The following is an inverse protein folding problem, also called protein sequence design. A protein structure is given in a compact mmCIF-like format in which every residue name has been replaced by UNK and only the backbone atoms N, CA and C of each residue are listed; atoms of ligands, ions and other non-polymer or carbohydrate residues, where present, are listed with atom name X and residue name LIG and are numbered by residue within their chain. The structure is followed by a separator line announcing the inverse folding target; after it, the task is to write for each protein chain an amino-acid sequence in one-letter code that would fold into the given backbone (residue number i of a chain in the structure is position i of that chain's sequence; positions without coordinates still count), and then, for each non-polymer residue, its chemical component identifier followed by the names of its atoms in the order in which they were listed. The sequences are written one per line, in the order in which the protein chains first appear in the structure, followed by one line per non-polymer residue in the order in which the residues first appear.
data_IF_677246044679
#
_entry.id   IF_677246044679
#
_cell.length_a   1.000
_cell.length_b   1.000
_cell.length_c   1.000
_cell.angle_alpha   90.00
_cell.angle_beta   90.00
_cell.angle_gamma   90.00
#
_symmetry.space_group_name_H-M   'P 1'
#
loop_
_entity.id
_entity.type
_entity.pdbx_description
1 polymer ?
#
# COMPACT_ATOMS: atom_id res chain seq x y z
N UNK A 1 17.46 -9.49 -7.28
CA UNK A 1 17.63 -8.53 -8.50
C UNK A 1 17.68 -7.54 -8.14
N UNK A 2 18.89 -6.37 -8.91
CA UNK A 2 18.81 -5.19 -8.33
C UNK A 2 17.48 -4.27 -8.68
N UNK A 3 16.41 -3.21 -8.04
CA UNK A 3 15.51 -2.81 -8.73
C UNK A 3 16.07 -1.64 -9.45
N UNK A 4 15.05 -2.05 -10.41
CA UNK A 4 15.41 -0.97 -12.37
C UNK A 4 13.81 -0.14 -12.17
N UNK A 5 14.27 0.57 -13.33
CA UNK A 5 12.96 1.44 -13.48
C UNK A 5 12.14 1.44 -14.34
N UNK A 6 12.41 0.00 -15.42
CA UNK A 6 11.39 -0.37 -16.72
C UNK A 6 11.13 0.50 -17.73
N UNK A 7 11.99 1.90 -17.05
CA UNK A 7 12.19 3.12 -18.63
C UNK A 7 13.65 2.50 -19.47
N UNK A 8 13.58 2.45 -20.30
CA UNK A 8 14.83 2.21 -21.14
C UNK A 8 15.51 3.31 -22.04
N UNK A 9 15.14 4.62 -21.37
CA UNK A 9 15.73 5.54 -21.47
C UNK A 9 17.19 5.34 -20.43
N UNK A 10 17.89 5.71 -21.46
CA UNK A 10 19.76 6.28 -20.70
C UNK A 10 19.59 6.64 -19.63
N UNK A 11 18.65 7.76 -19.32
CA UNK A 11 18.38 8.63 -18.17
C UNK A 11 18.13 7.49 -16.99
N UNK A 12 17.61 6.53 -16.76
CA UNK A 12 17.29 5.77 -15.43
C UNK A 12 18.15 4.82 -15.56
N UNK A 13 19.38 4.40 -16.08
CA UNK A 13 20.19 3.67 -15.71
C UNK A 13 21.03 4.09 -14.46
N UNK A 14 21.02 3.19 -13.64
CA UNK A 14 21.37 3.53 -12.30
C UNK A 14 22.14 2.25 -11.06
N UNK A 15 23.86 2.69 -12.31
CA UNK A 15 24.58 1.38 -11.81
C UNK A 15 25.36 1.41 -10.81
N UNK A 16 24.93 2.21 -9.62
CA UNK A 16 26.09 2.49 -8.15
C UNK A 16 25.47 1.27 -7.17
N UNK A 17 26.97 0.52 -6.55
CA UNK A 17 26.59 -0.27 -5.34
C UNK A 17 26.30 0.61 -4.54
N UNK A 18 25.32 0.68 -4.15
CA UNK A 18 25.21 1.27 -2.58
C UNK A 18 25.12 0.25 -1.20
N UNK A 19 26.19 0.03 -0.36
CA UNK A 19 26.08 -0.80 0.60
C UNK A 19 24.81 -0.56 1.27
N UNK A 20 23.95 -1.02 1.39
CA UNK A 20 22.82 -1.01 2.04
C UNK A 20 22.66 -2.66 2.86
N UNK A 21 22.33 -2.31 4.25
CA UNK A 21 21.70 -3.40 5.27
C UNK A 21 20.77 -4.15 4.93
N UNK A 22 20.51 -5.46 5.28
CA UNK A 22 19.23 -6.21 5.32
C UNK A 22 18.34 -5.55 6.41
N UNK A 23 18.65 -4.79 7.27
CA UNK A 23 18.09 -4.32 8.77
C UNK A 23 17.47 -3.29 8.54
N UNK A 24 16.16 -2.87 8.41
CA UNK A 24 15.55 -1.64 8.19
C UNK A 24 14.91 -0.78 9.39
N UNK A 25 14.57 0.32 9.62
CA UNK A 25 13.25 0.60 10.63
C UNK A 25 12.46 0.98 9.01
N UNK A 26 11.48 0.27 9.32
CA UNK A 26 10.01 0.52 8.63
C UNK A 26 8.95 1.28 9.40
N UNK A 27 8.25 2.27 8.70
CA UNK A 27 6.98 2.98 9.76
C UNK A 27 6.49 3.41 8.51
N UNK A 28 5.00 4.24 9.23
CA UNK A 28 3.66 4.23 8.01
C UNK A 28 3.61 5.13 8.81
N UNK A 29 2.85 6.19 8.06
CA UNK A 29 1.69 7.42 8.80
C UNK A 29 0.61 7.53 7.33
N UNK A 30 -0.79 7.20 8.06
CA UNK A 30 -1.83 7.32 7.33
C UNK A 30 -2.61 8.13 8.28
N UNK A 31 -3.39 9.37 7.28
CA UNK A 31 -4.42 10.39 7.79
C UNK A 31 -5.56 10.27 6.79
N UNK A 32 -6.50 10.48 7.43
CA UNK A 32 -8.27 10.37 6.14
C UNK A 32 -8.72 11.63 7.22
N UNK A 33 -9.27 12.62 6.32
CA UNK A 33 -9.72 13.76 6.80
C UNK A 33 -11.41 13.86 6.11
N UNK A 34 -12.40 14.04 6.20
CA UNK A 34 -13.42 14.51 5.56
C UNK A 34 -13.50 15.83 5.03
N UNK A 35 -13.69 16.29 3.83
CA UNK A 35 -13.38 17.40 3.28
C UNK A 35 -14.63 18.36 2.58
N UNK A 36 -15.51 17.20 2.31
CA UNK A 36 -17.15 17.96 1.84
C UNK A 36 -17.60 16.93 2.08
N UNK A 37 -18.86 17.25 3.01
CA UNK A 37 -20.48 16.14 3.51
C UNK A 37 -21.37 16.63 2.47
N UNK A 38 -22.17 15.50 1.63
CA UNK A 38 -23.30 15.46 1.45
C UNK A 38 -23.38 15.88 -0.16
N UNK A 39 -22.54 14.66 -0.52
CA UNK A 39 -22.55 14.56 -2.30
C UNK A 39 -23.45 14.05 -2.53
N UNK A 40 -24.26 14.43 -3.62
CA UNK A 40 -25.83 13.81 -4.36
C UNK A 40 -26.59 13.41 -3.36
N UNK A 41 -27.45 15.04 -2.86
CA UNK A 41 -28.57 14.58 -2.08
C UNK A 41 -28.02 14.37 -0.63
N UNK A 42 -27.23 14.32 -0.24
CA UNK A 42 -26.55 13.69 1.43
C UNK A 42 -25.87 12.15 1.04
N UNK A 43 -26.12 11.58 -0.40
CA UNK A 43 -25.84 10.18 -0.25
C UNK A 43 -23.93 9.95 -0.05
N UNK A 44 -23.14 11.10 -0.42
CA UNK A 44 -21.88 10.71 -1.05
C UNK A 44 -21.04 11.63 0.37
N UNK A 45 -19.90 10.99 0.70
CA UNK A 45 -18.73 12.29 1.41
C UNK A 45 -17.77 12.23 0.32
N UNK A 46 -16.83 13.36 0.51
CA UNK A 46 -15.69 13.69 0.08
C UNK A 46 -14.52 14.15 1.18
N UNK A 47 -13.43 12.80 0.54
CA UNK A 47 -11.97 12.47 1.64
C UNK A 47 -11.11 12.98 1.15
N UNK A 48 -10.01 13.81 1.80
CA UNK A 48 -8.45 13.81 1.69
C UNK A 48 -8.07 12.94 2.64
N UNK A 49 -7.11 11.83 1.63
CA UNK A 49 -6.51 11.26 2.80
C UNK A 49 -4.85 11.24 2.36
N UNK A 50 -3.55 10.64 3.04
CA UNK A 50 -2.31 10.65 2.43
C UNK A 50 -2.15 9.79 3.04
N UNK A 51 -1.04 9.13 2.92
CA UNK A 51 -0.48 7.79 3.38
C UNK A 51 1.32 7.97 3.18
N UNK A 52 1.77 7.73 3.99
CA UNK A 52 3.69 7.48 3.94
C UNK A 52 4.28 6.78 4.16
N UNK A 53 4.86 5.87 3.31
CA UNK A 53 5.69 4.81 4.20
C UNK A 53 6.94 4.87 4.18
N UNK A 54 7.80 4.63 4.69
CA UNK A 54 9.45 5.06 4.88
C UNK A 54 10.41 3.75 5.36
N UNK A 55 11.21 3.93 4.77
CA UNK A 55 11.99 2.80 5.08
C UNK A 55 13.51 3.22 5.05
N UNK A 56 13.98 3.06 6.93
CA UNK A 56 15.09 4.22 7.11
C UNK A 56 15.95 2.49 7.45
N UNK A 57 17.67 3.06 6.84
CA UNK A 57 18.22 2.52 7.16
C UNK A 57 18.90 2.67 8.32
N UNK A 58 18.40 2.68 9.47
CA UNK A 58 18.92 3.40 10.68
C UNK A 58 20.18 2.83 11.17
N UNK A 59 20.33 1.68 10.89
CA UNK A 59 20.97 0.96 11.80
C UNK A 59 22.78 0.82 10.62
N UNK A 60 22.47 1.55 9.45
CA UNK A 60 24.04 1.81 8.12
C UNK A 60 24.84 2.81 9.18
N UNK A 61 25.65 2.53 10.03
CA UNK A 61 26.31 3.82 10.32
C UNK A 61 27.68 4.44 8.96
N UNK A 62 27.48 3.30 8.44
CA UNK A 62 29.02 3.40 7.24
C UNK A 62 28.18 4.54 6.43
N UNK A 63 27.09 4.68 6.32
CA UNK A 63 25.61 5.22 5.10
C UNK A 63 25.59 6.60 5.61
N UNK A 64 26.15 6.87 7.12
CA UNK A 64 25.20 8.19 7.87
C UNK A 64 23.76 7.45 8.02
N UNK A 65 22.92 6.17 8.15
CA UNK A 65 21.75 6.14 8.68
C UNK A 65 20.84 7.15 7.57
N UNK A 66 21.00 6.67 5.88
CA UNK A 66 20.05 7.62 5.31
C UNK A 66 18.71 6.66 4.97
N UNK A 67 17.57 7.75 4.54
CA UNK A 67 16.26 7.15 4.15
C UNK A 67 16.79 6.30 3.16
N UNK A 68 16.61 4.72 2.80
CA UNK A 68 16.86 3.82 1.31
C UNK A 68 15.55 4.81 0.44
N UNK A 69 14.19 4.79 1.19
CA UNK A 69 12.78 4.92 0.34
C UNK A 69 11.71 5.67 1.40
N UNK A 70 11.03 6.98 0.54
CA UNK A 70 10.40 7.29 1.24
C UNK A 70 9.26 7.16 0.35
N UNK A 71 7.84 6.68 0.10
CA UNK A 71 6.76 6.91 -0.61
C UNK A 71 5.41 7.35 0.25
N UNK A 72 4.92 8.42 -1.33
CA UNK A 72 4.19 9.40 -0.36
C UNK A 72 3.06 9.22 -1.04
N UNK A 73 2.05 8.78 -0.73
CA UNK A 73 0.65 8.72 -1.51
C UNK A 73 -0.95 9.42 -0.89
N UNK A 74 -0.92 10.45 -1.49
CA UNK A 74 -2.31 11.38 -1.19
C UNK A 74 -3.32 10.54 -2.18
N UNK A 75 -4.45 10.26 -1.85
CA UNK A 75 -5.98 10.16 -2.10
C UNK A 75 -6.61 11.52 -2.15
N UNK A 76 -7.92 11.55 -3.32
CA UNK A 76 -8.95 12.08 -2.75
C UNK A 76 -10.05 11.22 -3.19
N UNK A 77 -10.52 10.96 -2.28
CA UNK A 77 -11.83 9.85 -2.37
C UNK A 77 -13.46 10.08 -2.29
N UNK A 78 -13.82 9.83 -3.49
CA UNK A 78 -15.27 9.84 -2.86
C UNK A 78 -16.05 8.80 -2.52
N UNK A 79 -17.26 8.48 -1.44
CA UNK A 79 -17.37 7.61 -0.81
C UNK A 79 -18.93 7.52 -0.57
N UNK A 80 -19.63 6.54 -0.78
CA UNK A 80 -21.12 6.41 -0.73
C UNK A 80 -21.01 5.26 0.68
N UNK A 81 -22.17 5.78 1.83
CA UNK A 81 -22.26 4.24 2.57
C UNK A 81 -23.42 3.56 2.05
N UNK A 82 -23.31 2.34 2.73
CA UNK A 82 -24.48 1.10 1.24
C UNK A 82 -24.51 0.53 2.69
N UNK A 83 -26.00 -0.70 2.72
CA UNK A 83 -25.94 -1.60 3.40
C UNK A 83 -26.82 -2.82 3.11
N UNK A 84 -26.41 -3.10 1.66
CA UNK A 84 -26.34 -4.32 1.34
C UNK A 84 -25.97 -5.85 1.34
N UNK A 85 -26.54 -6.98 1.52
CA UNK A 85 -26.38 -8.12 1.79
C UNK A 85 -25.66 -9.05 0.65
N UNK A 86 -24.24 -9.42 0.88
CA UNK A 86 -24.01 -10.47 -0.55
C UNK A 86 -23.34 -11.58 0.29
N UNK A 87 -23.42 -12.82 -0.07
CA UNK A 87 -22.62 -14.12 0.37
C UNK A 87 -22.27 -13.88 2.05
N UNK A 88 -23.92 -13.60 2.57
CA UNK A 88 -23.46 -13.70 4.11
C UNK A 88 -22.38 -12.51 4.92
N UNK A 89 -21.96 -11.23 3.44
CA UNK A 89 -21.50 -10.33 4.30
C UNK A 89 -22.33 -8.93 4.05
N UNK A 90 -22.18 -7.96 4.95
CA UNK A 90 -22.77 -6.50 4.60
C UNK A 90 -22.06 -6.06 4.06
N UNK A 91 -22.30 -4.90 2.83
CA UNK A 91 -21.98 -4.22 2.22
C UNK A 91 -22.12 -2.84 3.09
N UNK A 92 -20.58 -1.73 3.36
CA UNK A 92 -20.51 -0.74 4.19
C UNK A 92 -20.39 0.03 3.41
N UNK A 93 -19.63 0.20 2.36
CA UNK A 93 -19.17 1.69 1.89
C UNK A 93 -19.07 0.68 0.32
N UNK A 94 -19.34 1.83 -0.55
CA UNK A 94 -18.60 1.84 -2.13
C UNK A 94 -18.47 3.11 -2.51
N UNK A 95 -17.05 3.59 -3.96
CA UNK A 95 -16.30 4.64 -3.58
C UNK A 95 -15.62 5.01 -4.90
N UNK A 96 -15.05 5.37 -5.34
CA UNK A 96 -13.71 6.03 -6.26
C UNK A 96 -12.73 6.90 -5.63
N UNK A 97 -12.01 6.63 -5.95
CA UNK A 97 -10.81 7.79 -6.01
C UNK A 97 -9.78 7.65 -6.72
N UNK A 98 -9.34 9.05 -6.76
CA UNK A 98 -7.89 9.84 -7.49
C UNK A 98 -6.93 9.72 -6.43
N UNK A 99 -5.20 8.41 -7.39
CA UNK A 99 -4.54 8.24 -6.09
C UNK A 99 -3.28 8.72 -7.03
N UNK A 100 -2.29 9.38 -6.20
CA UNK A 100 -0.97 9.53 -6.82
C UNK A 100 -0.13 8.37 -5.98
N UNK A 101 1.00 8.29 -6.19
CA UNK A 101 1.56 7.59 -5.26
C UNK A 101 3.59 7.71 -6.04
N UNK A 102 4.09 8.80 -5.53
CA UNK A 102 5.75 8.27 -5.55
C UNK A 102 6.79 8.36 -4.63
N UNK A 103 7.61 8.59 -4.94
CA UNK A 103 8.82 8.21 -4.73
C UNK A 103 9.88 9.89 -3.69
N UNK A 104 9.43 10.95 -4.39
CA UNK A 104 9.86 12.05 -4.50
C UNK A 104 11.27 12.19 -4.57
N UNK A 105 12.06 11.13 -5.55
CA UNK A 105 13.54 10.83 -6.32
C UNK A 105 13.27 11.61 -7.29
N UNK A 106 14.76 11.92 -7.62
CA UNK A 106 15.37 12.18 -8.77
C UNK A 106 15.64 11.13 -10.20
N UNK A 107 15.45 11.50 -11.18
CA UNK A 107 16.17 10.46 -12.15
C UNK A 107 17.32 10.12 -11.95
N UNK A 108 17.47 8.71 -12.06
CA UNK A 108 17.28 7.71 -12.06
C UNK A 108 15.93 6.54 -11.45
N UNK A 109 15.93 7.16 -9.99
CA UNK A 109 15.15 6.66 -8.90
C UNK A 109 14.31 7.21 -8.65
N UNK A 110 14.06 7.92 -9.70
CA UNK A 110 12.16 8.04 -9.24
C UNK A 110 11.27 6.98 -9.64
N UNK A 111 10.87 7.06 -8.99
CA UNK A 111 9.26 6.28 -9.64
C UNK A 111 8.15 6.69 -8.78
N UNK A 112 6.87 6.85 -9.68
CA UNK A 112 5.30 7.52 -9.81
C UNK A 112 4.95 6.61 -10.60
N UNK A 113 3.41 6.68 -9.89
CA UNK A 113 2.29 6.01 -11.30
C UNK A 113 0.75 7.29 -10.35
N UNK A 114 -0.04 7.05 -11.11
CA UNK A 114 -1.68 7.68 -10.80
C UNK A 114 -2.16 6.86 -11.27
N UNK A 115 -3.53 6.65 -10.44
CA UNK A 115 -4.72 5.69 -10.32
C UNK A 115 -5.91 6.20 -9.83
N UNK A 116 -6.77 5.58 -11.12
CA UNK A 116 -8.10 5.53 -10.36
C UNK A 116 -8.63 4.22 -9.70
N UNK A 117 -8.77 4.25 -8.16
CA UNK A 117 -9.11 2.99 -7.70
C UNK A 117 -10.31 3.06 -7.12
N UNK A 118 -11.23 2.29 -7.81
CA UNK A 118 -12.87 1.92 -6.99
C UNK A 118 -12.36 1.26 -5.89
N UNK A 119 -13.55 1.01 -4.48
CA UNK A 119 -13.48 0.43 -3.42
C UNK A 119 -14.64 -0.21 -2.94
N UNK A 120 -14.38 -0.93 -2.52
CA UNK A 120 -16.03 -2.15 -1.52
C UNK A 120 -15.39 -2.31 -0.53
N UNK A 121 -16.31 -1.96 0.76
CA UNK A 121 -15.63 -2.63 1.57
C UNK A 121 -17.54 -3.40 2.66
N UNK A 122 -16.83 -4.89 3.05
CA UNK A 122 -17.62 -5.53 3.28
C UNK A 122 -17.15 -5.90 5.33
N UNK A 123 -18.27 -6.24 5.77
CA UNK A 123 -17.97 -7.06 7.02
C UNK A 123 -19.10 -8.36 7.80
N UNK A 124 -18.64 -9.08 7.75
CA UNK A 124 -19.72 -10.13 8.45
C UNK A 124 -18.85 -10.45 10.16
N UNK A 125 -19.42 -10.43 11.23
CA UNK A 125 -19.38 -10.60 12.57
C UNK A 125 -17.66 -10.16 12.73
N UNK A 126 -16.81 -10.96 13.40
CA UNK A 126 -15.39 -11.13 13.31
C UNK A 126 -14.39 -10.23 12.06
N UNK A 127 -15.32 -10.79 11.19
CA UNK A 127 -14.70 -10.57 9.35
C UNK A 127 -15.16 -9.39 8.61
N UNK A 128 -13.61 -8.75 8.13
CA UNK A 128 -13.75 -6.94 7.45
C UNK A 128 -13.36 -7.84 5.80
N UNK A 129 -13.49 -7.12 4.45
CA UNK A 129 -13.08 -7.17 3.95
C UNK A 129 -13.15 -5.78 2.65
N UNK A 130 -12.06 -5.44 2.31
CA UNK A 130 -12.11 -3.94 1.72
C UNK A 130 -11.07 -4.36 0.38
N UNK A 131 -11.95 -3.94 -1.05
CA UNK A 131 -11.62 -4.92 -2.17
C UNK A 131 -11.02 -3.48 -2.99
N UNK A 132 -10.03 -3.17 -3.53
CA UNK A 132 -9.40 -2.05 -4.41
C UNK A 132 -8.89 -2.68 -6.03
N UNK A 133 -10.10 -2.69 -6.75
CA UNK A 133 -9.56 -2.88 -8.31
C UNK A 133 -9.37 -1.03 -8.60
N UNK A 134 -8.39 -1.03 -9.74
CA UNK A 134 -7.93 0.48 -10.44
C UNK A 134 -7.70 -0.02 -11.26
N UNK A 135 -7.81 1.29 -12.48
CA UNK A 135 -7.06 1.71 -13.23
C UNK A 135 -5.53 2.45 -13.19
N UNK A 136 -4.91 1.90 -13.94
CA UNK A 136 -3.66 3.42 -14.08
C UNK A 136 -3.94 4.09 -15.17
N UNK A 137 -3.81 5.55 -14.83
CA UNK A 137 -3.38 6.52 -15.59
C UNK A 137 -1.82 6.25 -16.63
N UNK A 138 -2.13 6.75 -17.75
CA UNK A 138 -0.70 7.50 -18.08
C UNK A 138 -0.09 8.64 -17.54
N UNK A 139 1.69 8.53 -17.33
CA UNK A 139 2.13 9.91 -17.38
C UNK A 139 2.84 10.35 -18.91
N UNK A 140 3.33 11.30 -18.80
CA UNK A 140 3.79 11.75 -19.87
C UNK A 140 5.34 11.44 -19.88
N UNK A 141 5.99 11.09 -18.81
CA UNK A 141 6.94 10.25 -18.81
C UNK A 141 6.51 9.32 -17.35
N UNK A 142 6.77 8.34 -17.85
CA UNK A 142 6.66 7.14 -16.95
C UNK A 142 7.78 6.45 -16.52
N UNK A 143 7.66 6.42 -15.14
CA UNK A 143 8.98 6.21 -14.59
C UNK A 143 9.24 4.44 -14.17
N UNK A 144 8.32 3.92 -14.75
CA UNK A 144 8.04 2.31 -14.01
C UNK A 144 6.52 1.86 -15.29
N UNK A 145 6.98 1.73 -16.49
CA UNK A 145 6.05 1.88 -17.60
C UNK A 145 5.38 0.06 -17.07
N UNK A 146 6.23 -0.83 -16.49
CA UNK A 146 6.24 -2.13 -16.22
C UNK A 146 5.26 -2.57 -15.09
N UNK A 147 5.05 -1.24 -13.93
CA UNK A 147 4.35 -1.83 -12.56
C UNK A 147 3.08 -2.43 -12.47
N UNK A 148 2.93 -2.47 -13.64
CA UNK A 148 1.08 -3.17 -13.39
C UNK A 148 1.54 -4.77 -13.67
N UNK A 149 2.45 -4.91 -14.02
CA UNK A 149 2.97 -6.31 -14.54
C UNK A 149 3.33 -7.43 -12.62
N UNK A 150 3.87 -6.28 -12.09
CA UNK A 150 4.38 -6.73 -10.88
C UNK A 150 3.15 -6.39 -9.65
N UNK A 151 2.52 -5.15 -9.54
CA UNK A 151 1.63 -4.82 -8.84
C UNK A 151 0.24 -4.92 -8.77
N UNK A 152 -0.25 -5.12 -10.53
CA UNK A 152 -1.21 -5.58 -10.94
C UNK A 152 -2.23 -4.53 -10.97
N UNK A 153 -3.49 -4.69 -10.72
CA UNK A 153 -4.58 -4.45 -11.08
C UNK A 153 -5.92 -4.34 -9.83
N UNK A 154 -5.53 -4.29 -8.88
CA UNK A 154 -6.26 -4.41 -7.52
C UNK A 154 -5.30 -4.75 -6.33
N UNK A 155 -6.20 -4.83 -5.38
CA UNK A 155 -5.72 -5.26 -3.84
C UNK A 155 -7.22 -5.80 -3.15
N UNK A 156 -6.51 -6.58 -2.14
CA UNK A 156 -7.55 -7.03 -1.05
C UNK A 156 -7.04 -6.62 0.42
N UNK A 157 -8.04 -6.09 1.26
CA UNK A 157 -7.25 -6.51 2.79
C UNK A 157 -8.39 -6.85 3.43
N UNK A 158 -7.84 -8.29 3.62
CA UNK A 158 -8.76 -9.00 4.81
C UNK A 158 -8.27 -9.14 6.11
N UNK A 159 -9.42 -8.43 6.96
CA UNK A 159 -8.84 -8.11 8.64
C UNK A 159 -10.04 -9.81 9.35
N UNK A 160 -9.75 -10.06 10.47
CA UNK A 160 -10.00 -11.27 11.46
C UNK A 160 -10.06 -10.35 12.41
N UNK A 161 -10.85 -10.51 13.62
CA UNK A 161 -10.96 -10.11 14.97
C UNK A 161 -11.50 -10.79 15.73
N UNK A 162 -10.40 -11.70 16.74
CA UNK A 162 -10.40 -12.62 17.70
C UNK A 162 -10.12 -12.21 19.29
N UNK A 163 -11.42 -11.49 20.02
CA UNK A 163 -10.94 -11.50 21.30
C UNK A 163 -10.52 -9.60 20.95
N UNK A 164 -9.03 -10.10 21.23
CA UNK A 164 -8.07 -8.65 21.54
C UNK A 164 -6.83 -8.65 20.21
N UNK A 165 -6.73 -10.26 19.43
CA UNK A 165 -6.19 -10.07 18.68
C UNK A 165 -7.11 -9.36 17.05
N UNK A 166 -6.03 -9.34 16.44
CA UNK A 166 -6.68 -7.95 15.14
C UNK A 166 -5.60 -8.92 13.93
N UNK A 167 -5.65 -9.75 13.18
CA UNK A 167 -5.06 -9.95 11.99
C UNK A 167 -5.56 -9.66 10.90
N UNK A 168 -4.70 -9.30 10.40
CA UNK A 168 -4.81 -8.46 8.77
C UNK A 168 -3.82 -9.06 7.64
N UNK A 169 -4.63 -9.35 6.84
CA UNK A 169 -3.79 -10.00 5.47
C UNK A 169 -3.96 -8.66 4.14
N UNK A 170 -2.84 -7.78 4.00
CA UNK A 170 -2.82 -7.15 2.80
C UNK A 170 -2.53 -7.81 1.49
N UNK A 171 -3.16 -8.20 0.47
CA UNK A 171 -2.57 -8.60 -0.69
C UNK A 171 -2.99 -7.86 -1.86
N UNK A 172 -1.76 -8.04 -3.27
CA UNK A 172 -2.40 -7.45 -4.32
C UNK A 172 -2.02 -8.24 -5.54
N UNK A 173 -2.41 -8.54 -6.83
CA UNK A 173 -2.13 -9.41 -8.05
C UNK A 173 -2.52 -8.61 -9.09
N UNK A 174 -1.23 -8.68 -9.95
CA UNK A 174 -1.57 -8.95 -11.64
C UNK A 174 -2.63 -9.54 -12.13
N UNK A 175 -3.45 -10.65 -11.32
CA UNK A 175 -4.60 -11.36 -11.77
C UNK A 175 -4.28 -12.23 -13.20
N UNK A 176 -2.66 -12.42 -13.52
CA UNK A 176 -2.29 -13.07 -14.68
C UNK A 176 -2.61 -14.45 -13.97
N UNK A 177 -3.73 -15.26 -14.22
CA UNK A 177 -4.00 -16.73 -13.41
C UNK A 177 -3.11 -17.71 -14.16
N UNK A 178 -1.73 -17.47 -15.09
CA UNK A 178 -1.01 -18.59 -15.60
C UNK A 178 0.79 -18.59 -14.72
N UNK A 179 1.65 -18.90 -15.49
CA UNK A 179 2.85 -18.83 -14.89
C UNK A 179 3.74 -17.61 -14.79
N UNK A 180 3.01 -16.69 -14.62
CA UNK A 180 3.34 -14.87 -14.96
C UNK A 180 2.20 -14.24 -13.45
N UNK A 181 2.01 -14.93 -12.48
CA UNK A 181 1.23 -14.35 -11.63
C UNK A 181 2.77 -13.98 -10.50
N UNK A 182 2.46 -12.38 -10.39
CA UNK A 182 3.15 -11.50 -9.99
C UNK A 182 2.09 -10.82 -8.87
N UNK A 183 2.54 -10.38 -7.54
CA UNK A 183 1.56 -9.57 -6.65
C UNK A 183 2.35 -9.55 -5.38
N UNK A 184 1.74 -9.18 -4.53
CA UNK A 184 2.44 -8.94 -2.61
C UNK A 184 1.80 -9.27 -2.02
N UNK A 185 1.70 -9.80 -1.11
CA UNK A 185 1.51 -10.30 0.28
C UNK A 185 1.68 -9.64 1.75
N UNK A 186 1.27 -9.44 2.49
CA UNK A 186 1.71 -9.33 4.30
C UNK A 186 0.99 -9.28 4.98
N UNK A 187 1.22 -10.12 6.19
CA UNK A 187 -0.12 -10.42 7.25
C UNK A 187 0.48 -10.04 8.38
N UNK A 188 0.01 -9.26 9.17
CA UNK A 188 0.22 -8.61 10.01
C UNK A 188 -0.79 -8.97 11.74
N UNK A 189 -0.10 -9.36 12.48
CA UNK A 189 -0.92 -9.89 13.80
C UNK A 189 -0.10 -8.98 14.78
N UNK A 190 -1.41 -8.27 15.16
CA UNK A 190 -1.67 -7.29 16.11
C UNK A 190 -2.16 -7.44 17.83
N UNK A 191 -2.01 -7.04 18.76
CA UNK A 191 -1.75 -7.50 20.50
C UNK A 191 -1.98 -5.85 21.29
N UNK A 192 -3.17 -5.54 21.69
CA UNK A 192 -3.28 -4.17 22.85
C UNK A 192 -2.17 -4.07 23.85
N UNK A 193 -0.89 -3.32 23.96
CA UNK A 193 -0.39 -3.10 25.31
C UNK A 193 -1.03 -2.77 25.81
N UNK A 194 -1.37 -1.18 25.65
CA UNK A 194 -1.84 -0.47 26.94
C UNK A 194 -2.27 0.58 25.95
N UNK A 195 -4.03 1.30 26.03
CA UNK A 195 -4.80 2.14 25.17
C UNK A 195 -4.94 1.84 24.23
N UNK A 196 -4.29 2.70 23.10
CA UNK A 196 -4.11 2.60 21.38
C UNK A 196 -2.88 1.90 20.81
N UNK A 197 -2.26 1.93 21.92
CA UNK A 197 -0.89 1.11 22.04
C UNK A 197 -0.81 -0.20 21.73
N UNK A 198 -0.47 -0.78 20.15
CA UNK A 198 -0.80 -2.54 19.80
C UNK A 198 0.67 -2.99 20.27
N UNK A 199 1.55 -3.99 19.70
CA UNK A 199 2.30 -4.58 19.36
C UNK A 199 2.05 -5.04 18.19
N UNK A 200 2.80 -5.71 17.31
CA UNK A 200 2.60 -6.07 15.96
C UNK A 200 3.78 -6.65 15.40
N UNK A 201 3.47 -7.99 14.96
CA UNK A 201 4.22 -8.86 13.93
C UNK A 201 3.90 -8.73 12.43
N UNK A 202 4.74 -8.78 11.39
CA UNK A 202 4.80 -8.24 9.97
C UNK A 202 5.24 -9.51 9.40
N UNK A 203 4.86 -10.00 8.20
CA UNK A 203 5.34 -10.69 7.53
C UNK A 203 5.39 -10.50 6.37
N UNK A 204 6.04 -10.03 5.12
CA UNK A 204 5.58 -10.13 3.90
C UNK A 204 6.50 -10.82 2.91
N UNK A 205 5.76 -10.51 1.69
CA UNK A 205 6.15 -11.84 0.35
C UNK A 205 6.08 -10.97 -0.69
N UNK A 206 6.89 -10.95 -1.67
CA UNK A 206 6.05 -10.15 -3.09
C UNK A 206 7.55 -9.65 -3.87
N UNK A 207 6.33 -8.85 -4.56
CA UNK A 207 7.37 -7.05 -5.13
C UNK A 207 6.40 -5.73 -4.55
N UNK A 208 7.16 -4.95 -5.05
CA UNK A 208 6.56 -3.63 -4.63
C UNK A 208 5.92 -3.24 -3.26
N UNK A 209 6.59 -3.75 -2.29
CA UNK A 209 6.94 -3.46 -0.64
C UNK A 209 6.91 -2.02 -0.31
N UNK A 210 8.06 -1.28 -1.19
CA UNK A 210 8.17 -0.09 -1.69
C UNK A 210 8.05 0.45 -3.27
N UNK A 211 7.98 1.49 -3.39
CA UNK A 211 7.93 1.87 -5.05
C UNK A 211 9.44 1.24 -5.75
N UNK A 212 10.27 2.01 -5.09
CA UNK A 212 11.71 1.75 -5.47
C UNK A 212 12.04 0.04 -6.16
N UNK A 213 11.63 -0.79 -5.07
CA UNK A 213 10.98 -2.01 -5.00
C UNK A 213 10.11 -2.77 -5.62
N UNK A 214 9.43 -1.85 -6.75
CA UNK A 214 8.06 -2.69 -7.22
C UNK A 214 8.69 -4.30 -8.72
N UNK A 215 9.44 -4.19 -8.45
CA UNK A 215 10.28 -5.04 -9.20
C UNK A 215 11.01 -6.11 -8.77
N UNK A 216 11.14 -6.21 -7.77
CA UNK A 216 12.07 -7.09 -6.72
C UNK A 216 11.44 -7.72 -5.86
N UNK A 217 12.08 -8.84 -5.92
CA UNK A 217 10.80 -10.11 -4.72
C UNK A 217 11.75 -10.07 -3.63
N UNK A 218 11.12 -9.79 -2.38
CA UNK A 218 11.56 -9.96 -1.31
C UNK A 218 10.74 -10.03 -0.50
N UNK A 219 11.49 -11.03 0.63
CA UNK A 219 10.76 -11.49 1.95
C UNK A 219 11.19 -10.47 3.40
N UNK A 220 10.05 -9.88 3.59
CA UNK A 220 10.43 -9.30 5.12
C UNK A 220 9.88 -9.73 6.36
N UNK A 221 10.27 -9.88 7.77
CA UNK A 221 9.74 -10.24 8.79
C UNK A 221 10.39 -8.95 9.62
N UNK A 222 9.04 -7.95 10.19
CA UNK A 222 9.24 -7.19 11.44
C UNK A 222 8.36 -7.05 12.72
N UNK A 223 9.26 -6.54 13.59
CA UNK A 223 8.23 -6.76 14.95
C UNK A 223 8.37 -5.26 15.51
N UNK A 224 7.40 -4.82 15.63
CA UNK A 224 7.04 -2.91 16.36
C UNK A 224 5.65 -2.51 17.16
N UNK A 225 5.32 -1.68 16.88
CA UNK A 225 4.22 -1.06 17.33
C UNK A 225 2.97 -0.27 16.31
N UNK A 226 2.25 -0.57 16.95
CA UNK A 226 0.83 0.30 16.39
C UNK A 226 -0.05 1.49 16.60
N UNK A 227 -0.63 2.52 16.37
CA UNK A 227 -1.42 2.31 17.53
C UNK A 227 -2.87 2.65 16.66
N UNK A 228 -2.95 2.52 15.22
CA UNK A 228 -4.57 2.24 14.64
C UNK A 228 -4.36 1.00 13.92
N UNK A 229 -5.31 0.42 14.06
CA UNK A 229 -5.25 -1.07 13.43
C UNK A 229 -6.72 -1.35 12.08
N UNK A 230 -6.70 -1.56 11.33
CA UNK A 230 -7.96 -2.04 10.39
C UNK A 230 -9.34 -2.74 11.36
N UNK A 231 -10.40 -2.05 11.34
CA UNK A 231 -11.28 -2.54 12.10
C UNK A 231 -12.80 -2.37 11.73
#
# INVERSE_FOLDING_TARGET
EKPYSGNNSEDYNFDEDINLNNFETKFQLSFKVKIFQGLLWGYGDVWGAYTQKSHWQLYNASLSRPFREINYEPEIIVNFATNFKFLGFTNRMVGVSFNHQSNGREVPLSRSWNRIIFHTGFDNGPWQVYLRPWIRLSDETDDNPDIQEFLGRGDATVTYTYKKNIMTFNGSSNLSFNRHLKGFGEFSWSYPIKGNLKGNLQVSHGYGETLIDYNNLQTTIGIGISLVEWL
#
